data_IF_036820917229
#
_entry.id   IF_036820917229
#
_cell.length_a   1.000
_cell.length_b   1.000
_cell.length_c   1.000
_cell.angle_alpha   90.00
_cell.angle_beta   90.00
_cell.angle_gamma   90.00
#
_symmetry.space_group_name_H-M   'P 1'
#
loop_
_entity.id
_entity.type
_entity.pdbx_description
1 polymer ?
#
# COMPACT_ATOMS: atom_id res chain seq x y z
N UNK A 1 -9.87 -12.34 32.13
CA UNK A 1 -10.57 -11.63 31.20
C UNK A 1 -10.82 -11.52 29.69
N UNK A 2 -11.76 -10.79 29.15
CA UNK A 2 -12.14 -10.76 28.18
C UNK A 2 -11.16 -10.59 26.91
N UNK A 3 -10.87 -11.27 26.22
CA UNK A 3 -9.85 -11.08 24.88
C UNK A 3 -10.76 -9.98 24.41
N UNK A 4 -10.09 -8.68 23.81
CA UNK A 4 -10.54 -7.57 23.08
C UNK A 4 -10.92 -8.14 21.79
N UNK A 5 -11.90 -7.84 20.89
CA UNK A 5 -12.06 -8.33 19.68
C UNK A 5 -10.54 -7.81 18.86
N UNK A 6 -10.08 -8.89 17.71
CA UNK A 6 -8.92 -8.57 17.24
C UNK A 6 -9.25 -7.63 16.49
N UNK A 7 -8.43 -6.68 16.36
CA UNK A 7 -8.47 -5.01 15.78
C UNK A 7 -8.17 -5.98 14.13
N UNK A 8 -9.54 -5.26 13.44
CA UNK A 8 -9.45 -5.85 11.78
C UNK A 8 -8.31 -4.97 11.21
N UNK A 9 -7.30 -5.50 10.54
CA UNK A 9 -6.40 -5.35 9.68
C UNK A 9 -7.04 -4.44 8.52
N UNK A 10 -6.55 -2.99 8.48
CA UNK A 10 -7.32 -2.41 7.37
C UNK A 10 -6.40 -1.78 6.12
N UNK A 11 -6.70 -2.17 5.14
CA UNK A 11 -5.70 -2.19 3.74
C UNK A 11 -6.51 -1.14 2.96
N UNK A 12 -5.97 0.32 2.57
CA UNK A 12 -6.03 1.18 1.57
C UNK A 12 -5.71 0.93 0.65
N UNK A 13 -6.00 0.66 -0.60
CA UNK A 13 -6.36 0.36 -2.22
C UNK A 13 -6.49 1.91 -2.70
N UNK A 14 -5.57 3.00 -3.23
CA UNK A 14 -5.66 3.92 -3.97
C UNK A 14 -5.03 3.50 -5.40
N UNK A 15 -6.34 3.43 -6.81
CA UNK A 15 -5.90 3.88 -7.50
C UNK A 15 -5.26 4.90 -8.47
N UNK A 16 -3.76 4.87 -9.28
CA UNK A 16 -3.14 5.94 -9.69
C UNK A 16 -3.44 5.86 -11.27
N UNK A 17 -3.15 7.25 -11.39
CA UNK A 17 -3.60 7.82 -12.36
C UNK A 17 -5.07 8.01 -13.03
N UNK A 18 -5.87 8.18 -14.01
CA UNK A 18 -6.85 8.41 -14.48
C UNK A 18 -8.11 7.65 -13.78
N UNK A 19 -7.81 6.54 -12.86
CA UNK A 19 -9.12 5.15 -12.65
C UNK A 19 -9.85 5.99 -11.70
N UNK A 20 -11.04 6.57 -11.69
CA UNK A 20 -12.40 7.13 -11.17
C UNK A 20 -12.78 6.49 -10.61
N UNK A 21 -13.08 5.71 -9.49
CA UNK A 21 -14.21 4.57 -9.00
C UNK A 21 -16.08 5.43 -9.02
N UNK A 22 -16.28 6.62 -9.02
CA UNK A 22 -17.19 7.28 -9.23
C UNK A 22 -17.64 7.43 -10.65
N UNK A 23 -16.63 7.06 -11.38
CA UNK A 23 -17.15 6.66 -13.04
C UNK A 23 -17.31 5.68 -13.48
N UNK A 24 -16.43 4.72 -13.04
CA UNK A 24 -16.38 3.15 -13.64
C UNK A 24 -17.48 2.66 -12.50
N UNK A 25 -17.56 3.09 -11.18
CA UNK A 25 -18.47 2.14 -10.44
C UNK A 25 -17.52 1.38 -9.47
N UNK A 26 -18.10 1.83 -8.23
CA UNK A 26 -17.40 1.01 -7.09
C UNK A 26 -17.61 -0.69 -7.28
N UNK A 27 -18.69 -1.16 -7.44
CA UNK A 27 -18.59 -2.44 -7.42
C UNK A 27 -17.43 -3.25 -8.06
N UNK A 28 -17.48 -2.98 -9.61
CA UNK A 28 -17.01 -3.17 -10.71
C UNK A 28 -14.75 -2.97 -9.96
N UNK A 29 -14.62 -1.80 -9.38
CA UNK A 29 -13.42 -1.63 -9.00
C UNK A 29 -13.04 -2.65 -7.78
N UNK A 30 -14.32 -3.22 -7.01
CA UNK A 30 -14.00 -3.89 -5.94
C UNK A 30 -13.50 -5.45 -6.47
N UNK A 31 -14.31 -5.54 -7.70
CA UNK A 31 -14.17 -7.03 -8.38
C UNK A 31 -12.91 -7.45 -8.71
N UNK A 32 -12.57 -5.86 -9.80
CA UNK A 32 -10.92 -6.20 -9.83
C UNK A 32 -9.94 -6.45 -8.73
N UNK A 33 -10.28 -5.44 -7.75
CA UNK A 33 -9.36 -5.42 -6.28
C UNK A 33 -9.35 -7.36 -6.24
N UNK A 34 -10.93 -7.74 -5.89
CA UNK A 34 -10.67 -9.66 -5.23
C UNK A 34 -10.06 -9.98 -6.44
N UNK A 35 -9.96 -10.12 -7.66
CA UNK A 35 -9.41 -10.82 -8.89
C UNK A 35 -7.75 -10.67 -8.41
N UNK A 36 -7.38 -9.24 -8.08
CA UNK A 36 -5.72 -8.82 -8.41
C UNK A 36 -5.12 -9.91 -6.43
N UNK A 37 -6.21 -9.89 -6.06
CA UNK A 37 -5.78 -10.31 -4.39
C UNK A 37 -5.51 -11.95 -5.03
N UNK A 38 -6.21 -12.59 -5.76
CA UNK A 38 -5.69 -14.22 -6.18
C UNK A 38 -6.94 -15.12 -5.17
N UNK A 39 -7.67 -14.09 -3.80
CA UNK A 39 -8.44 -14.89 -3.20
C UNK A 39 -9.31 -15.96 -3.68
N UNK A 40 -10.06 -16.76 -2.91
CA UNK A 40 -10.72 -17.92 -3.83
C UNK A 40 -12.57 -17.38 -2.99
N UNK A 41 -13.38 -17.95 -3.24
CA UNK A 41 -15.01 -16.84 -2.84
C UNK A 41 -15.29 -17.20 -2.07
N UNK A 42 -14.84 -18.51 -1.10
CA UNK A 42 -14.66 -18.43 0.12
C UNK A 42 -14.01 -17.56 1.17
N UNK A 43 -12.10 -17.42 0.64
CA UNK A 43 -11.65 -16.26 2.12
C UNK A 43 -12.51 -15.31 1.69
N UNK A 44 -13.07 -14.64 0.15
CA UNK A 44 -13.19 -12.94 0.34
C UNK A 44 -14.33 -12.70 1.20
N UNK A 45 -15.99 -14.09 1.50
CA UNK A 45 -16.81 -13.38 2.44
C UNK A 45 -16.07 -13.25 3.49
N UNK A 46 -15.12 -13.40 4.24
CA UNK A 46 -14.74 -12.97 5.49
C UNK A 46 -14.11 -11.65 5.52
N UNK A 47 -13.89 -10.94 4.69
CA UNK A 47 -13.13 -9.74 4.18
C UNK A 47 -14.20 -8.67 4.19
N UNK A 48 -14.20 -7.76 4.71
CA UNK A 48 -15.09 -6.49 4.31
C UNK A 48 -14.46 -5.27 3.14
N UNK A 49 -15.28 -4.98 2.40
CA UNK A 49 -14.76 -4.20 1.33
C UNK A 49 -16.15 -2.69 1.49
N UNK A 50 -15.05 -1.13 1.70
CA UNK A 50 -15.95 -0.38 1.28
C UNK A 50 -15.28 0.11 0.23
N UNK A 51 -15.98 1.15 -0.34
CA UNK A 51 -15.34 2.30 -1.57
C UNK A 51 -15.44 3.27 -1.10
N UNK A 52 -14.58 4.59 -0.58
CA UNK A 52 -15.38 6.04 -0.77
C UNK A 52 -14.43 6.79 -1.98
N UNK A 53 -15.96 6.90 -2.49
CA UNK A 53 -15.61 7.48 -3.84
C UNK A 53 -15.72 8.69 -3.78
N UNK A 54 -15.44 9.97 -2.39
CA UNK A 54 -15.42 10.89 -2.14
C UNK A 54 -13.28 10.87 -2.79
N UNK A 55 -12.75 10.18 -1.96
CA UNK A 55 -11.93 10.09 -1.62
C UNK A 55 -11.00 9.13 -2.81
N UNK A 56 -11.47 8.74 -4.23
CA UNK A 56 -11.07 7.77 -4.44
C UNK A 56 -10.15 6.74 -4.24
N UNK A 57 -10.69 6.01 -3.11
CA UNK A 57 -9.56 4.51 -2.43
C UNK A 57 -10.87 3.88 -2.01
N UNK A 58 -10.96 2.81 -2.47
CA UNK A 58 -11.04 1.26 -1.38
C UNK A 58 -10.33 0.96 -0.30
N UNK A 59 -11.26 0.58 0.66
CA UNK A 59 -10.61 0.24 1.93
C UNK A 59 -11.09 -1.44 2.55
N UNK A 60 -10.12 -2.12 2.58
CA UNK A 60 -10.72 -3.57 2.81
C UNK A 60 -10.34 -3.78 4.35
N UNK A 61 -11.37 -4.06 5.33
CA UNK A 61 -11.20 -4.97 6.51
C UNK A 61 -10.83 -6.45 6.19
N UNK A 62 -9.55 -7.26 6.93
CA UNK A 62 -9.63 -8.56 6.93
C UNK A 62 -9.29 -8.79 8.59
N UNK A 63 -9.19 -9.63 8.90
CA UNK A 63 -8.66 -10.40 10.50
C UNK A 63 -7.74 -11.41 10.08
N UNK A 64 -7.56 -11.65 8.84
CA UNK A 64 -6.23 -12.78 8.27
C UNK A 64 -5.23 -11.61 7.62
N UNK A 65 -3.65 -12.26 8.09
CA UNK A 65 -2.56 -11.56 7.85
C UNK A 65 -2.26 -11.92 6.74
N UNK A 66 -2.68 -13.21 6.24
CA UNK A 66 -2.20 -13.70 5.03
C UNK A 66 -3.04 -12.49 3.69
N UNK A 67 -4.33 -12.87 4.15
CA UNK A 67 -5.30 -11.61 3.16
C UNK A 67 -4.56 -10.17 3.24
N UNK A 68 -4.18 -9.85 4.22
CA UNK A 68 -3.51 -8.14 4.69
C UNK A 68 -2.52 -8.27 3.50
N UNK A 69 -1.81 -9.22 3.11
CA UNK A 69 -0.59 -8.93 2.88
C UNK A 69 -0.20 -9.59 1.30
N UNK A 70 -1.99 -10.12 0.73
CA UNK A 70 -2.04 -10.05 -0.58
C UNK A 70 -2.50 -8.60 -1.06
N UNK A 71 -3.59 -8.14 -0.10
CA UNK A 71 -4.00 -6.97 -0.84
C UNK A 71 -2.98 -5.47 -0.71
N UNK A 72 -1.87 -5.54 -0.22
CA UNK A 72 -0.60 -4.54 0.03
C UNK A 72 0.27 -4.94 -1.17
N UNK A 73 0.38 -6.23 -1.21
CA UNK A 73 0.93 -6.48 -2.59
C UNK A 73 0.32 -6.00 -3.87
N UNK A 74 -0.85 -5.73 -3.76
CA UNK A 74 -1.60 -5.28 -5.16
C UNK A 74 -0.51 -3.85 -5.75
N UNK A 75 -0.07 -4.37 -7.10
CA UNK A 75 0.39 -3.04 -8.03
C UNK A 75 -0.54 -2.24 -8.87
N UNK A 76 -1.30 -3.36 -9.20
CA UNK A 76 -2.18 -3.10 -10.76
C UNK A 76 -3.60 -3.61 -10.89
N UNK A 77 -4.30 -3.41 -10.96
CA UNK A 77 -5.84 -3.92 -11.26
C UNK A 77 -6.26 -3.73 -12.31
N UNK A 78 -6.96 -4.83 -13.24
CA UNK A 78 -7.44 -4.85 -14.69
C UNK A 78 -9.33 -4.47 -14.18
N UNK A 79 -9.76 -3.40 -14.71
CA UNK A 79 -10.91 -2.55 -15.47
C UNK A 79 -11.10 -2.67 -16.45
N UNK A 80 -12.47 -2.96 -16.96
CA UNK A 80 -12.85 -3.05 -18.08
C UNK A 80 -11.96 -3.26 -19.20
N UNK A 81 -10.98 -4.33 -19.22
CA UNK A 81 -9.81 -4.91 -19.74
C UNK A 81 -8.65 -3.85 -20.14
N UNK A 82 -8.70 -2.79 -18.93
CA UNK A 82 -7.55 -1.61 -18.82
C UNK A 82 -6.68 -2.15 -17.67
N UNK A 83 -5.18 -2.43 -17.93
CA UNK A 83 -4.80 -2.32 -16.67
C UNK A 83 -4.18 -0.88 -15.58
N UNK A 84 -4.47 -0.50 -14.88
CA UNK A 84 -4.45 0.51 -14.40
C UNK A 84 -3.59 0.27 -12.49
N UNK A 85 -2.12 0.77 -12.48
CA UNK A 85 -1.52 1.15 -11.32
C UNK A 85 -2.41 1.06 -9.98
N UNK A 86 -2.14 0.76 -8.77
CA UNK A 86 -2.68 1.11 -7.88
C UNK A 86 -1.71 1.06 -6.59
N UNK A 87 -1.75 2.24 -5.68
CA UNK A 87 -0.68 1.52 -4.40
C UNK A 87 -2.09 1.37 -3.02
N UNK A 88 -1.70 0.32 -2.87
CA UNK A 88 -2.01 -0.50 -1.49
C UNK A 88 -1.29 -0.29 -0.24
N UNK A 89 -1.55 0.06 0.77
CA UNK A 89 -1.08 0.29 1.98
C UNK A 89 -1.84 -0.15 3.50
N UNK A 90 -1.51 -0.96 4.48
CA UNK A 90 -2.12 -1.02 5.24
C UNK A 90 -2.00 0.57 6.24
N UNK A 91 -2.99 0.51 7.17
CA UNK A 91 -3.28 1.37 8.14
C UNK A 91 -3.01 0.58 9.44
N UNK A 92 -1.92 1.36 10.27
CA UNK A 92 -1.92 0.87 11.67
C UNK A 92 -3.52 0.87 12.41
N UNK A 93 -3.51 -0.67 13.17
CA UNK A 93 -4.35 -0.88 14.09
C UNK A 93 -4.26 0.54 14.71
N UNK A 94 -5.50 1.48 15.09
CA UNK A 94 -5.58 2.32 16.41
C UNK A 94 -4.54 2.05 17.57
N UNK A 95 -3.51 1.52 18.01
CA UNK A 95 -2.97 1.22 19.13
C UNK A 95 -1.56 2.02 19.01
N UNK A 96 -1.21 3.61 18.45
CA UNK A 96 -0.31 4.62 17.98
C UNK A 96 -0.77 5.47 19.02
N UNK A 97 -0.36 4.90 20.41
CA UNK A 97 -0.06 6.27 21.18
C UNK A 97 1.25 7.04 20.75
N UNK A 98 1.19 7.96 20.26
CA UNK A 98 2.81 8.70 19.90
C UNK A 98 4.31 7.86 19.96
N UNK A 99 4.44 7.73 18.44
CA UNK A 99 5.94 7.56 18.69
C UNK A 99 6.25 7.71 17.04
N UNK A 100 6.86 8.31 16.47
CA UNK A 100 7.90 8.67 15.68
C UNK A 100 7.97 8.12 14.52
N UNK A 101 7.40 9.46 12.71
CA UNK A 101 7.85 9.16 11.88
C UNK A 101 9.67 8.78 11.75
N UNK A 102 10.18 7.60 11.48
CA UNK A 102 11.94 7.50 10.89
C UNK A 102 11.72 7.51 9.53
N UNK A 103 12.42 8.21 9.16
CA UNK A 103 12.49 8.02 7.74
C UNK A 103 13.62 7.57 7.61
N UNK A 104 13.02 6.12 6.69
CA UNK A 104 14.64 5.23 6.74
C UNK A 104 15.48 5.56 5.36
N UNK A 105 15.85 7.10 5.36
CA UNK A 105 17.23 6.66 4.58
C UNK A 105 18.02 5.28 4.99
N UNK A 106 17.87 4.46 3.82
CA UNK A 106 19.07 3.63 4.39
C UNK A 106 20.30 3.85 3.68
N UNK A 107 21.39 4.05 5.05
CA UNK A 107 22.46 4.05 4.80
C UNK A 107 23.09 3.09 5.50
N UNK A 108 23.69 2.04 4.32
CA UNK A 108 25.26 1.15 4.23
C UNK A 108 25.53 0.29 3.33
N UNK A 109 26.26 0.18 2.79
CA UNK A 109 27.21 -0.69 3.02
C UNK A 109 28.82 -0.06 2.91
N UNK A 110 30.19 -0.61 3.46
CA UNK A 110 31.34 -0.41 3.55
C UNK A 110 32.01 -0.71 3.04
N UNK A 111 33.12 -0.47 2.19
CA UNK A 111 34.44 -0.83 1.46
C UNK A 111 34.66 -0.79 0.27
N UNK A 112 35.21 -0.10 -0.26
CA UNK A 112 36.56 -0.14 -0.82
C UNK A 112 37.04 1.40 -1.33
N UNK A 113 38.69 1.20 -1.22
CA UNK A 113 39.28 2.30 -1.32
C UNK A 113 39.69 2.57 -3.10
N UNK A 114 39.59 4.08 -2.83
CA UNK A 114 40.55 4.50 -4.00
C UNK A 114 40.95 6.26 -3.67
N UNK A 115 41.70 6.74 -3.23
CA UNK A 115 42.52 7.57 -2.79
C UNK A 115 42.69 8.65 -3.81
N UNK A 116 41.60 9.79 -4.15
CA UNK A 116 41.77 11.02 -4.57
C UNK A 116 41.89 11.98 -3.66
N UNK A 117 43.12 12.59 -3.29
CA UNK A 117 43.54 13.75 -3.11
C UNK A 117 44.14 14.69 -4.15
N UNK A 118 43.92 15.77 -3.80
CA UNK A 118 43.73 17.26 -4.64
C UNK A 118 42.87 18.01 -5.12
N UNK A 119 41.93 18.38 -4.83
CA UNK A 119 41.69 19.92 -5.04
C UNK A 119 41.53 20.77 -3.72
N UNK A 120 42.53 21.75 -4.02
CA UNK A 120 43.10 23.09 -3.69
C UNK A 120 43.87 23.64 -4.79
N UNK A 121 44.29 25.12 -5.19
CA UNK A 121 43.57 25.91 -4.62
C UNK A 121 43.55 27.31 -5.55
N UNK A 122 42.46 27.95 -5.64
CA UNK A 122 42.65 29.46 -6.09
C UNK A 122 43.76 30.11 -6.42
N UNK A 123 43.96 30.51 -7.65
CA UNK A 123 44.39 32.24 -7.31
C UNK A 123 44.81 32.55 -9.61
N UNK A 124 44.33 33.74 -8.73
CA UNK A 124 44.42 34.11 -10.79
C UNK A 124 45.91 34.44 -11.38
N UNK A 125 46.14 34.63 -12.59
CA UNK A 125 47.15 34.98 -13.55
C UNK A 125 47.52 37.05 -12.56
#
# INVERSE_FOLDING_TARGET
MPSLPMDDIKIVIRPNGALDIAKVGSPVVTAAILQAAELTDKEKIKDTVCSNIQQNIVVVSTHDLDHADRYVHIGSIQVNGVTHDVNAYETASEHTTKGATVGSHSRRSPGRSTTMSSLVETRRP
#
